data_IF_328274138823
#
_entry.id   IF_328274138823
#
_cell.length_a   1.000
_cell.length_b   1.000
_cell.length_c   1.000
_cell.angle_alpha   90.00
_cell.angle_beta   90.00
_cell.angle_gamma   90.00
#
_symmetry.space_group_name_H-M   'P 1'
#
loop_
_entity.id
_entity.type
_entity.pdbx_description
1 polymer ?
#
# COMPACT_ATOMS: atom_id res chain seq x y z
N UNK A 1 16.14 -52.93 23.26
CA UNK A 1 15.64 -52.50 21.84
C UNK A 1 14.67 -51.26 22.15
N UNK A 2 15.31 -50.07 21.89
CA UNK A 2 14.32 -49.05 21.87
C UNK A 2 15.11 -48.19 20.58
N UNK A 3 15.18 -48.17 19.40
CA UNK A 3 16.02 -47.60 18.42
C UNK A 3 14.55 -46.43 18.18
N UNK A 4 14.39 -45.44 18.69
CA UNK A 4 13.70 -44.39 19.09
C UNK A 4 13.88 -43.80 17.32
N UNK A 5 13.82 -44.18 16.12
CA UNK A 5 13.76 -43.72 14.99
C UNK A 5 13.53 -42.07 15.11
N UNK A 6 13.94 -40.99 15.31
CA UNK A 6 14.12 -39.67 14.71
C UNK A 6 12.96 -39.53 13.43
N UNK A 7 12.08 -39.26 13.36
CA UNK A 7 11.22 -39.06 11.84
C UNK A 7 11.94 -38.07 11.44
N UNK A 8 12.77 -38.40 10.89
CA UNK A 8 14.01 -37.97 9.80
C UNK A 8 12.94 -36.82 8.92
N UNK A 9 12.38 -35.59 9.49
CA UNK A 9 11.98 -34.58 8.31
C UNK A 9 12.79 -34.23 7.65
N UNK A 10 12.34 -34.85 6.35
CA UNK A 10 13.12 -34.23 4.99
C UNK A 10 12.71 -33.00 4.55
N UNK A 11 14.10 -32.39 3.95
CA UNK A 11 14.03 -30.82 4.01
C UNK A 11 13.21 -30.42 2.88
N UNK A 12 12.58 -29.20 2.62
CA UNK A 12 11.70 -28.82 2.08
C UNK A 12 12.61 -28.20 0.79
N UNK A 13 12.67 -29.29 -0.31
CA UNK A 13 13.23 -28.75 -1.62
C UNK A 13 12.72 -27.93 -2.75
N UNK A 14 13.01 -26.92 -2.71
CA UNK A 14 11.98 -26.53 -3.92
C UNK A 14 13.03 -26.81 -5.24
N UNK A 15 12.59 -26.91 -6.16
CA UNK A 15 13.35 -27.23 -7.77
C UNK A 15 12.91 -25.93 -8.15
N UNK A 16 13.38 -25.50 -9.48
CA UNK A 16 13.58 -24.61 -10.47
C UNK A 16 14.06 -24.66 -11.67
N UNK A 17 13.40 -24.37 -12.61
CA UNK A 17 14.46 -24.60 -13.46
C UNK A 17 15.17 -22.86 -14.83
N UNK A 18 15.79 -22.83 -15.01
CA UNK A 18 16.75 -21.79 -15.27
C UNK A 18 16.67 -21.46 -16.54
N UNK A 19 17.05 -20.09 -17.02
CA UNK A 19 16.85 -19.73 -18.32
C UNK A 19 17.86 -20.47 -19.38
N UNK A 20 19.06 -21.22 -18.72
CA UNK A 20 19.90 -22.52 -19.74
C UNK A 20 19.21 -24.01 -19.56
N UNK A 21 17.99 -24.14 -19.12
CA UNK A 21 17.49 -25.36 -18.86
C UNK A 21 18.20 -26.22 -17.57
N UNK A 22 18.82 -25.72 -16.93
CA UNK A 22 19.14 -26.20 -15.98
C UNK A 22 18.58 -26.34 -14.72
N UNK A 23 18.03 -27.44 -13.85
CA UNK A 23 17.57 -27.50 -12.92
C UNK A 23 18.36 -27.14 -11.57
N UNK A 24 17.63 -25.82 -11.30
CA UNK A 24 18.71 -25.95 -9.41
C UNK A 24 17.71 -26.21 -8.81
N UNK A 25 17.99 -26.06 -7.46
CA UNK A 25 17.63 -26.80 -5.95
C UNK A 25 17.69 -26.05 -4.91
N UNK A 26 16.51 -25.13 -4.30
CA UNK A 26 16.87 -24.46 -2.88
C UNK A 26 15.96 -25.21 -1.86
N UNK A 27 16.99 -25.74 -0.77
CA UNK A 27 16.81 -26.78 0.17
C UNK A 27 16.49 -25.70 1.78
N UNK A 28 15.23 -26.07 2.15
CA UNK A 28 15.07 -25.24 3.04
C UNK A 28 14.79 -26.26 4.70
N UNK A 29 14.79 -26.33 6.02
CA UNK A 29 14.67 -27.13 6.79
C UNK A 29 13.02 -27.53 6.95
N UNK A 30 13.08 -28.88 7.47
CA UNK A 30 11.64 -29.24 7.17
C UNK A 30 10.61 -28.96 8.11
N UNK A 31 10.86 -27.73 8.99
CA UNK A 31 9.75 -27.53 9.90
C UNK A 31 9.80 -25.69 9.88
N UNK A 32 10.95 -25.26 8.18
CA UNK A 32 10.78 -23.69 7.99
C UNK A 32 9.05 -23.30 7.87
N UNK A 33 9.04 -21.92 8.84
CA UNK A 33 8.19 -21.10 8.80
C UNK A 33 7.89 -20.12 8.19
N UNK A 34 9.16 -19.81 7.40
CA UNK A 34 9.12 -18.83 6.31
C UNK A 34 10.28 -19.29 5.36
N UNK A 35 9.58 -19.34 4.10
CA UNK A 35 10.34 -19.68 2.88
C UNK A 35 10.34 -18.73 1.95
N UNK A 36 11.57 -18.09 1.54
CA UNK A 36 12.21 -16.89 0.39
C UNK A 36 13.09 -17.31 -0.24
N UNK A 37 11.92 -17.23 -2.05
CA UNK A 37 13.11 -17.68 -2.99
C UNK A 37 13.25 -16.22 -3.96
N UNK A 38 14.68 -16.42 -3.85
CA UNK A 38 14.98 -15.23 -4.57
C UNK A 38 16.12 -15.82 -5.99
N UNK A 39 15.35 -15.82 -7.50
CA UNK A 39 15.59 -16.68 -8.03
C UNK A 39 16.12 -16.07 -9.34
N UNK A 40 17.12 -15.21 -9.76
CA UNK A 40 17.15 -14.53 -10.65
C UNK A 40 16.73 -14.93 -12.02
N UNK A 41 17.41 -16.32 -12.25
CA UNK A 41 17.35 -16.77 -13.54
C UNK A 41 16.44 -18.10 -13.93
N UNK A 42 15.39 -18.21 -12.87
CA UNK A 42 14.43 -19.18 -12.57
C UNK A 42 13.59 -19.00 -13.54
N UNK A 43 12.80 -19.81 -14.60
CA UNK A 43 11.74 -19.39 -15.65
C UNK A 43 10.36 -20.20 -14.88
N UNK A 44 10.98 -21.38 -14.17
CA UNK A 44 9.91 -22.10 -13.49
C UNK A 44 10.53 -22.77 -12.24
N UNK A 45 9.06 -22.52 -11.50
CA UNK A 45 9.46 -22.43 -9.98
C UNK A 45 8.15 -23.35 -9.40
N UNK A 46 8.57 -25.13 -8.95
CA UNK A 46 7.98 -25.53 -8.45
C UNK A 46 7.41 -25.74 -6.82
N UNK A 47 6.48 -25.57 -6.68
CA UNK A 47 5.77 -24.99 -5.30
C UNK A 47 5.50 -26.67 -4.38
N UNK A 48 5.37 -27.67 -5.16
CA UNK A 48 4.58 -28.96 -4.35
C UNK A 48 4.97 -29.23 -3.21
N UNK A 49 6.22 -29.05 -2.95
CA UNK A 49 7.21 -29.80 -1.75
C UNK A 49 6.23 -28.73 -0.44
N UNK A 50 5.61 -27.74 -0.54
CA UNK A 50 5.02 -27.15 0.45
C UNK A 50 3.50 -27.60 0.67
N UNK A 51 3.19 -28.48 -0.28
CA UNK A 51 1.78 -29.05 0.16
C UNK A 51 1.34 -29.33 1.45
N UNK A 52 3.14 -29.86 2.76
CA UNK A 52 2.70 -30.85 3.49
C UNK A 52 3.17 -29.54 4.89
N UNK A 53 3.60 -28.09 4.31
CA UNK A 53 4.17 -27.11 4.84
C UNK A 53 2.88 -26.18 5.62
N UNK A 54 1.94 -27.32 6.89
CA UNK A 54 0.91 -26.90 7.29
C UNK A 54 1.41 -25.65 8.05
N UNK A 55 2.69 -25.79 8.67
CA UNK A 55 2.99 -24.54 9.78
C UNK A 55 4.18 -23.53 8.99
N UNK A 56 3.68 -23.02 7.54
CA UNK A 56 4.48 -22.06 7.02
C UNK A 56 3.28 -21.24 7.22
N UNK A 57 4.25 -19.60 7.63
CA UNK A 57 3.56 -18.68 7.97
C UNK A 57 4.17 -17.49 7.10
N UNK A 58 5.16 -17.56 6.21
CA UNK A 58 5.58 -16.56 5.37
C UNK A 58 6.20 -17.18 4.01
N UNK A 59 5.52 -16.68 2.93
CA UNK A 59 5.73 -17.20 1.79
C UNK A 59 6.65 -16.02 0.48
N UNK A 60 7.94 -16.03 0.43
CA UNK A 60 8.33 -14.77 -0.54
C UNK A 60 8.58 -15.41 -1.71
N UNK A 61 8.45 -14.87 -3.07
CA UNK A 61 8.97 -15.14 -4.20
C UNK A 61 9.57 -13.92 -5.26
N UNK A 62 10.67 -13.73 -4.99
CA UNK A 62 11.12 -12.34 -5.92
C UNK A 62 12.22 -12.61 -6.90
N UNK A 63 12.49 -11.54 -7.79
CA UNK A 63 13.45 -11.94 -9.15
C UNK A 63 13.55 -13.11 -9.54
N UNK A 64 12.73 -13.64 -9.99
CA UNK A 64 12.33 -14.45 -11.12
C UNK A 64 12.33 -13.99 -12.59
N UNK A 65 12.14 -14.54 -13.76
CA UNK A 65 11.95 -14.83 -14.62
C UNK A 65 10.96 -15.73 -15.32
N UNK A 66 10.06 -16.19 -14.18
CA UNK A 66 8.90 -16.37 -14.52
C UNK A 66 7.83 -16.05 -14.79
N UNK A 67 7.16 -16.66 -15.78
CA UNK A 67 5.91 -16.18 -16.78
C UNK A 67 4.49 -16.13 -15.56
N UNK A 68 4.62 -17.26 -14.79
CA UNK A 68 4.03 -17.88 -14.15
C UNK A 68 4.19 -18.30 -12.71
N UNK A 69 3.21 -18.59 -11.73
CA UNK A 69 3.31 -19.57 -11.06
C UNK A 69 2.46 -20.31 -10.15
N UNK A 70 2.70 -20.93 -10.15
CA UNK A 70 1.47 -22.13 -9.34
C UNK A 70 1.84 -22.09 -8.02
N UNK A 71 0.67 -21.20 -7.58
CA UNK A 71 0.12 -20.94 -5.80
C UNK A 71 -0.87 -22.48 -5.01
N UNK A 72 -0.99 -23.36 -5.99
CA UNK A 72 -2.16 -24.44 -5.72
C UNK A 72 -1.28 -25.43 -4.48
N UNK A 73 0.11 -25.44 -4.04
CA UNK A 73 0.32 -25.66 -3.20
C UNK A 73 0.05 -24.75 -1.47
N UNK A 74 0.56 -23.52 -1.74
CA UNK A 74 0.05 -22.98 -0.86
C UNK A 74 -1.67 -23.22 -0.15
N UNK A 75 -2.48 -23.89 -1.13
CA UNK A 75 -3.34 -24.03 -0.02
C UNK A 75 -4.17 -24.92 0.85
N UNK A 76 -2.99 -25.70 1.09
CA UNK A 76 -2.40 -26.49 2.05
C UNK A 76 -1.81 -25.84 3.24
N UNK A 77 -1.20 -24.53 3.09
CA UNK A 77 -0.42 -23.61 4.63
C UNK A 77 -1.28 -23.04 5.09
N UNK A 78 -2.18 -23.62 5.64
CA UNK A 78 -3.40 -22.73 6.66
C UNK A 78 -2.82 -21.88 7.79
N UNK A 79 -1.37 -22.14 8.30
CA UNK A 79 -0.90 -21.09 8.84
C UNK A 79 -0.33 -19.76 8.30
N UNK A 80 -0.81 -19.75 6.85
CA UNK A 80 0.51 -19.01 6.29
C UNK A 80 -0.59 -17.50 6.64
N UNK A 81 0.51 -16.46 6.63
CA UNK A 81 -0.18 -15.00 6.86
C UNK A 81 0.62 -14.22 6.04
N UNK A 82 1.25 -14.37 5.34
CA UNK A 82 2.36 -13.64 4.70
C UNK A 82 2.54 -14.04 3.26
N UNK A 83 2.41 -13.33 2.24
CA UNK A 83 2.56 -13.48 0.75
C UNK A 83 3.19 -12.29 0.42
N UNK A 84 4.77 -12.45 -0.34
CA UNK A 84 5.24 -11.38 -0.93
C UNK A 84 6.07 -12.03 -2.04
N UNK A 85 5.37 -10.79 -3.42
CA UNK A 85 6.33 -11.40 -4.19
C UNK A 85 6.55 -10.11 -5.57
N UNK A 86 7.63 -9.74 -5.71
CA UNK A 86 8.23 -9.19 -6.06
C UNK A 86 9.28 -9.09 -7.37
N UNK A 87 9.04 -8.09 -8.35
CA UNK A 87 10.15 -8.08 -9.37
C UNK A 87 10.34 -9.62 -10.10
N UNK A 88 8.98 -10.21 -10.51
CA UNK A 88 9.36 -11.28 -11.12
C UNK A 88 9.10 -10.69 -13.05
N UNK A 89 8.56 -11.62 -13.87
CA UNK A 89 7.91 -11.60 -15.13
C UNK A 89 5.85 -12.21 -15.11
N UNK A 90 5.43 -11.88 -13.39
CA UNK A 90 4.19 -12.82 -14.24
C UNK A 90 3.17 -11.81 -14.49
N UNK A 91 2.70 -12.25 -15.63
CA UNK A 91 1.47 -11.66 -16.48
C UNK A 91 0.23 -12.06 -15.83
N UNK A 92 -0.19 -13.42 -14.99
CA UNK A 92 -1.28 -13.63 -14.30
C UNK A 92 -0.44 -14.53 -13.00
N UNK A 93 -1.30 -14.05 -11.99
CA UNK A 93 -1.38 -14.38 -10.48
C UNK A 93 -2.42 -15.45 -10.23
N UNK A 94 -2.65 -16.68 -10.00
CA UNK A 94 -4.26 -16.72 -9.48
C UNK A 94 -3.98 -17.33 -7.98
N UNK A 95 -5.02 -15.81 -7.22
CA UNK A 95 -4.97 -15.87 -6.11
C UNK A 95 -6.12 -16.72 -5.11
N UNK A 96 -6.46 -18.09 -5.96
CA UNK A 96 -7.70 -18.84 -5.55
C UNK A 96 -6.94 -19.72 -4.20
N UNK A 97 -5.97 -20.36 -4.83
CA UNK A 97 -5.06 -21.16 -3.42
C UNK A 97 -4.97 -19.77 -2.26
N UNK A 98 -5.09 -18.94 -2.14
CA UNK A 98 -4.87 -17.92 -0.59
C UNK A 98 -6.25 -17.86 -0.11
N UNK A 99 -7.38 -18.09 -0.77
CA UNK A 99 -8.68 -18.04 -0.23
C UNK A 99 -8.76 -19.06 0.48
N UNK A 100 -8.26 -20.06 0.42
CA UNK A 100 -7.92 -20.93 2.43
C UNK A 100 -7.12 -20.49 3.27
N UNK A 101 -6.46 -19.54 2.57
CA UNK A 101 -5.54 -19.14 4.24
C UNK A 101 -6.56 -18.10 4.86
N UNK A 102 -7.06 -18.62 5.71
CA UNK A 102 -7.92 -17.45 6.55
C UNK A 102 -7.07 -16.66 7.65
N UNK A 103 -5.81 -17.05 7.90
CA UNK A 103 -4.88 -16.39 8.76
C UNK A 103 -4.15 -14.97 7.78
N UNK A 104 -4.47 -15.16 6.67
CA UNK A 104 -3.51 -14.17 5.92
C UNK A 104 -3.66 -12.71 6.55
N UNK A 105 -2.41 -12.20 6.68
CA UNK A 105 -2.49 -10.53 6.73
C UNK A 105 -1.57 -9.14 6.34
N UNK A 106 -0.61 -10.18 5.37
CA UNK A 106 -0.22 -9.60 4.42
C UNK A 106 -0.19 -10.38 3.03
N UNK A 107 -0.29 -9.25 1.93
CA UNK A 107 -0.27 -9.31 0.26
C UNK A 107 0.56 -8.63 -0.11
N UNK A 108 1.45 -8.34 -0.57
CA UNK A 108 2.57 -7.25 -1.40
C UNK A 108 2.47 -8.75 -2.65
N UNK A 109 2.28 -7.71 -4.18
CA UNK A 109 2.55 -7.90 -5.07
C UNK A 109 2.78 -7.13 -6.08
N UNK A 110 4.30 -6.87 -6.19
CA UNK A 110 4.50 -5.92 -6.95
C UNK A 110 5.40 -6.63 -8.74
N UNK A 111 4.69 -6.50 -9.51
CA UNK A 111 5.14 -7.25 -10.93
C UNK A 111 4.81 -5.98 -12.46
N UNK A 112 5.80 -6.25 -12.81
CA UNK A 112 5.80 -5.03 -13.80
C UNK A 112 5.08 -5.35 -14.80
N UNK A 113 4.97 -6.92 -15.14
CA UNK A 113 4.10 -7.10 -16.31
C UNK A 113 3.31 -7.93 -16.28
N UNK A 114 2.47 -7.30 -14.82
CA UNK A 114 1.00 -8.07 -14.47
C UNK A 114 0.44 -7.20 -15.27
N UNK A 115 -0.77 -8.07 -16.19
CA UNK A 115 -2.10 -7.60 -16.57
C UNK A 115 -3.18 -7.74 -16.18
N UNK A 116 -3.24 -8.56 -15.29
CA UNK A 116 -4.71 -8.55 -14.55
C UNK A 116 -4.33 -9.53 -13.10
N UNK A 117 -5.09 -9.07 -12.09
CA UNK A 117 -5.13 -9.78 -11.07
C UNK A 117 -7.12 -10.04 -9.99
N UNK A 118 -7.04 -10.53 -10.12
CA UNK A 118 -8.74 -11.00 -9.80
C UNK A 118 -8.32 -11.41 -7.96
N UNK A 119 -8.58 -9.98 -7.00
CA UNK A 119 -8.86 -10.42 -5.53
C UNK A 119 -9.56 -10.72 -4.48
N UNK A 120 -10.39 -11.80 -6.03
CA UNK A 120 -12.04 -12.10 -5.60
C UNK A 120 -11.47 -13.27 -4.11
N UNK A 121 -9.98 -14.10 -4.21
CA UNK A 121 -10.07 -14.78 -3.52
C UNK A 121 -9.76 -14.20 -1.97
N UNK A 122 -9.73 -12.93 -1.82
CA UNK A 122 -9.42 -12.03 -0.55
C UNK A 122 -10.44 -12.12 0.36
N UNK A 123 -11.57 -12.12 0.05
CA UNK A 123 -12.68 -12.11 0.58
C UNK A 123 -12.54 -12.62 1.72
N UNK A 124 -12.40 -13.92 1.72
CA UNK A 124 -11.93 -14.76 2.62
C UNK A 124 -10.94 -14.54 3.89
N UNK A 125 -9.78 -13.79 3.38
CA UNK A 125 -9.09 -13.44 4.24
C UNK A 125 -9.47 -12.16 5.21
N UNK A 126 -10.34 -12.49 6.21
CA UNK A 126 -11.00 -11.47 6.92
C UNK A 126 -9.71 -10.61 8.24
N UNK A 127 -8.88 -11.54 8.14
CA UNK A 127 -7.73 -10.91 8.58
C UNK A 127 -6.83 -10.07 8.25
N UNK A 128 -6.74 -9.70 7.11
CA UNK A 128 -5.99 -9.33 6.15
C UNK A 128 -5.98 -7.93 6.74
N UNK A 129 -4.23 -7.81 7.23
CA UNK A 129 -4.13 -6.19 7.84
C UNK A 129 -3.16 -5.56 6.71
N UNK A 130 -2.45 -5.64 5.65
CA UNK A 130 -1.93 -4.99 4.52
C UNK A 130 -1.87 -5.85 3.44
N UNK A 131 -2.41 -4.57 2.44
CA UNK A 131 -2.27 -5.03 0.65
C UNK A 131 -2.04 -3.89 0.46
N UNK A 132 -0.84 -4.45 -0.64
CA UNK A 132 -0.32 -3.80 -1.39
C UNK A 132 -0.05 -4.59 -2.23
N UNK A 133 -0.12 -3.73 -3.64
CA UNK A 133 0.05 -4.02 -5.03
C UNK A 133 0.47 -2.78 -6.11
N UNK A 134 1.69 -3.12 -6.72
CA UNK A 134 2.40 -2.46 -8.06
C UNK A 134 2.11 -3.20 -9.00
N UNK A 135 1.44 -2.50 -9.96
CA UNK A 135 0.45 -2.77 -11.50
C UNK A 135 1.12 -2.37 -12.31
N UNK A 136 1.95 -1.85 -13.33
CA UNK A 136 2.31 -1.56 -14.10
C UNK A 136 1.41 -1.36 -15.74
N UNK A 137 0.67 -2.62 -15.71
CA UNK A 137 -0.44 -3.17 -16.49
C UNK A 137 -1.78 -2.98 -16.27
N UNK A 138 -1.97 -2.74 -15.01
CA UNK A 138 -3.85 -3.08 -15.23
C UNK A 138 -4.14 -1.46 -15.30
N UNK A 139 -5.87 -1.70 -15.95
CA UNK A 139 -6.14 -0.68 -15.95
C UNK A 139 -7.90 -0.82 -15.14
N UNK A 140 -7.70 -1.84 -14.67
CA UNK A 140 -8.86 -1.55 -13.84
C UNK A 140 -8.51 -2.64 -13.08
N UNK A 141 -9.28 -2.03 -11.44
CA UNK A 141 -8.79 -3.08 -10.43
C UNK A 141 -10.16 -3.53 -9.61
N UNK A 142 -10.98 -4.34 -9.25
CA UNK A 142 -12.06 -4.59 -7.83
C UNK A 142 -11.59 -4.92 -6.57
N UNK A 143 -11.70 -3.67 -6.14
CA UNK A 143 -11.62 -4.09 -4.20
C UNK A 143 -12.59 -4.22 -3.86
N UNK A 144 -13.46 -4.42 -4.42
CA UNK A 144 -14.70 -4.90 -3.51
C UNK A 144 -14.67 -6.07 -2.55
N UNK A 145 -13.79 -6.84 -2.51
CA UNK A 145 -13.34 -8.06 -1.74
C UNK A 145 -12.42 -7.65 -0.57
N UNK A 146 -12.28 -6.26 -0.49
CA UNK A 146 -11.64 -6.23 0.28
C UNK A 146 -12.27 -5.64 1.62
N UNK A 147 -13.82 -5.24 1.21
CA UNK A 147 -14.94 -4.85 1.88
C UNK A 147 -14.78 -5.98 3.67
N UNK A 148 -14.51 -6.85 3.17
CA UNK A 148 -14.58 -8.13 4.08
C UNK A 148 -13.21 -8.07 5.37
N UNK A 149 -12.54 -7.56 4.61
CA UNK A 149 -10.71 -7.25 5.48
C UNK A 149 -11.15 -6.29 6.54
N UNK A 150 -12.10 -6.56 7.50
CA UNK A 150 -12.41 -5.46 8.68
C UNK A 150 -11.06 -5.42 9.48
N UNK A 151 -10.00 -5.84 9.19
CA UNK A 151 -8.94 -5.70 10.08
C UNK A 151 -7.68 -4.92 9.33
N UNK A 152 -7.70 -4.50 7.99
CA UNK A 152 -6.94 -3.95 7.11
C UNK A 152 -6.73 -2.53 7.62
N UNK A 153 -5.04 -2.37 7.77
CA UNK A 153 -4.59 -1.03 8.31
C UNK A 153 -3.60 -0.46 7.41
N UNK A 154 -2.94 -0.97 6.36
CA UNK A 154 -2.58 -0.52 4.77
C UNK A 154 -3.40 -1.00 3.87
N UNK A 155 -3.71 0.22 3.10
CA UNK A 155 -3.95 0.01 1.68
C UNK A 155 -2.84 0.44 0.53
N UNK A 156 -2.06 -0.14 -0.41
CA UNK A 156 -1.07 0.69 -0.75
C UNK A 156 -1.72 0.35 -2.52
N UNK A 157 -1.49 0.89 -3.29
CA UNK A 157 -1.80 0.81 -5.09
C UNK A 157 -0.77 1.58 -5.75
N UNK A 158 -0.02 1.17 -6.26
CA UNK A 158 0.92 1.30 -7.47
C UNK A 158 0.44 1.02 -8.60
N UNK A 159 -0.18 2.06 -9.60
CA UNK A 159 -0.64 1.70 -11.21
C UNK A 159 -0.79 2.87 -11.96
N UNK A 160 0.55 2.62 -12.79
CA UNK A 160 0.90 3.68 -14.02
C UNK A 160 -0.58 3.99 -15.12
N UNK A 161 -1.36 2.99 -15.27
CA UNK A 161 -2.08 2.85 -16.13
C UNK A 161 -3.55 2.89 -15.35
N UNK A 162 -3.85 2.74 -14.51
CA UNK A 162 -5.14 2.75 -13.74
C UNK A 162 -5.49 4.15 -13.89
N UNK A 163 -7.07 4.32 -14.71
CA UNK A 163 -7.96 4.93 -15.19
C UNK A 163 -8.71 5.89 -13.84
N UNK A 164 -9.20 5.13 -12.97
CA UNK A 164 -10.29 5.26 -11.83
C UNK A 164 -9.77 3.89 -11.04
N UNK A 165 -10.19 4.01 -9.97
CA UNK A 165 -10.52 3.21 -8.70
C UNK A 165 -11.85 3.40 -7.81
N UNK A 166 -12.68 2.70 -7.89
CA UNK A 166 -13.84 2.90 -6.88
C UNK A 166 -13.48 2.55 -4.77
N UNK A 167 -13.24 3.33 -4.53
CA UNK A 167 -12.46 3.19 -2.81
C UNK A 167 -13.30 3.08 -1.82
N UNK A 168 -14.68 2.99 -2.17
CA UNK A 168 -16.11 3.04 -1.28
C UNK A 168 -15.82 1.74 -0.71
N UNK A 169 -15.58 0.28 -0.96
CA UNK A 169 -15.14 -0.85 -0.17
C UNK A 169 -14.26 -0.67 1.04
N UNK A 170 -13.06 0.07 0.84
CA UNK A 170 -12.43 0.84 1.91
C UNK A 170 -13.05 1.35 3.34
N UNK A 171 -14.30 1.78 3.13
CA UNK A 171 -15.08 2.63 4.44
C UNK A 171 -15.11 1.29 5.21
N UNK A 172 -15.85 -0.43 4.88
CA UNK A 172 -15.57 -0.92 5.64
C UNK A 172 -14.65 -1.53 6.51
N UNK A 173 -13.30 -0.63 6.29
CA UNK A 173 -12.09 -0.93 6.94
C UNK A 173 -11.83 -0.13 7.88
N UNK A 174 -12.65 0.33 9.50
CA UNK A 174 -12.35 1.52 9.71
C UNK A 174 -11.03 1.15 10.66
N UNK A 175 -9.66 0.41 11.11
CA UNK A 175 -9.02 0.18 11.49
C UNK A 175 -8.05 0.62 10.67
N UNK A 176 -8.23 1.23 9.17
CA UNK A 176 -7.66 2.08 8.13
C UNK A 176 -6.23 2.56 9.30
N UNK A 177 -4.75 2.57 8.81
CA UNK A 177 -3.96 3.70 9.39
C UNK A 177 -3.31 4.22 8.25
N UNK A 178 -3.17 3.51 6.95
CA UNK A 178 -2.39 4.56 6.24
C UNK A 178 -3.27 3.89 4.58
N UNK A 179 -3.51 4.53 3.89
CA UNK A 179 -4.13 4.70 2.48
C UNK A 179 -3.34 5.64 1.29
N UNK A 180 -2.71 4.65 0.70
CA UNK A 180 -1.44 5.08 -0.82
C UNK A 180 -2.22 4.66 -2.19
N UNK A 181 -2.27 5.99 -2.61
CA UNK A 181 -2.47 5.65 -4.35
C UNK A 181 -1.51 6.69 -4.95
N UNK A 182 -0.30 5.94 -5.73
CA UNK A 182 0.10 6.41 -6.78
C UNK A 182 0.30 6.05 -8.28
N UNK A 183 -0.65 6.70 -9.41
CA UNK A 183 -0.53 6.39 -10.12
C UNK A 183 -0.78 7.67 -11.26
N UNK A 184 -0.05 7.74 -12.42
CA UNK A 184 0.24 8.65 -13.42
C UNK A 184 -1.62 8.88 -14.25
N UNK A 185 -1.94 7.88 -14.36
CA UNK A 185 -3.50 7.99 -15.18
C UNK A 185 -4.90 8.06 -14.19
N UNK A 186 -4.51 8.26 -13.30
CA UNK A 186 -5.78 8.46 -12.23
C UNK A 186 -6.76 9.74 -12.31
N UNK A 187 -7.86 9.45 -13.07
CA UNK A 187 -8.44 10.74 -13.40
C UNK A 187 -9.67 11.55 -12.11
N UNK A 188 -9.59 10.67 -10.93
CA UNK A 188 -10.73 11.00 -9.86
C UNK A 188 -10.27 10.00 -8.81
N UNK A 189 -10.46 10.60 -7.57
CA UNK A 189 -10.52 10.06 -6.55
C UNK A 189 -11.28 10.71 -5.40
N UNK A 190 -12.33 9.73 -5.25
CA UNK A 190 -13.53 10.24 -4.34
C UNK A 190 -13.15 9.49 -2.78
N UNK A 191 -13.09 10.81 -1.65
CA UNK A 191 -12.35 10.47 -0.53
C UNK A 191 -13.72 10.48 1.09
N UNK A 192 -15.01 10.01 -0.04
CA UNK A 192 -15.84 9.78 0.89
C UNK A 192 -15.49 8.58 2.16
N UNK A 193 -15.02 7.56 1.54
CA UNK A 193 -14.96 6.61 2.09
C UNK A 193 -13.86 6.30 3.31
N UNK A 194 -13.01 7.50 3.76
CA UNK A 194 -12.59 8.16 4.62
C UNK A 194 -13.58 8.54 6.09
N UNK A 195 -14.41 8.95 5.46
CA UNK A 195 -15.58 9.25 6.33
C UNK A 195 -15.36 8.50 7.62
N UNK A 196 -15.17 8.75 8.77
CA UNK A 196 -15.54 7.74 9.86
C UNK A 196 -13.69 7.07 10.19
N UNK A 197 -12.86 7.09 9.18
CA UNK A 197 -11.47 6.25 9.42
C UNK A 197 -10.69 7.42 11.17
N UNK A 198 -11.07 7.66 11.61
CA UNK A 198 -10.55 7.82 13.07
C UNK A 198 -9.46 7.72 13.74
N UNK A 199 -8.60 6.84 12.81
CA UNK A 199 -7.16 6.41 12.86
C UNK A 199 -6.44 6.25 12.01
N UNK A 200 -6.60 6.98 11.21
CA UNK A 200 -5.87 7.51 9.81
C UNK A 200 -4.31 8.09 10.64
N UNK A 201 -4.00 8.00 9.87
CA UNK A 201 -2.40 8.64 10.06
C UNK A 201 -1.56 9.13 8.90
N UNK A 202 -1.74 8.22 7.72
CA UNK A 202 -1.66 9.16 6.61
C UNK A 202 -2.33 8.20 5.08
N UNK A 203 -2.29 9.67 4.20
CA UNK A 203 -2.73 9.48 3.40
C UNK A 203 -1.80 9.91 2.07
N UNK A 204 -1.86 9.27 1.56
CA UNK A 204 -1.01 9.66 0.08
C UNK A 204 -1.38 9.32 -1.08
N UNK A 205 -1.86 10.72 -1.95
CA UNK A 205 -2.12 10.52 -3.41
C UNK A 205 -0.98 11.23 -4.38
N UNK A 206 -0.49 10.67 -4.86
CA UNK A 206 0.53 10.67 -5.69
C UNK A 206 0.58 10.31 -6.91
N UNK A 207 1.18 11.71 -8.09
CA UNK A 207 0.97 11.21 -9.19
C UNK A 207 0.16 11.13 -9.81
N UNK A 208 -0.95 11.47 -9.74
CA UNK A 208 -2.37 11.34 -9.97
C UNK A 208 -2.67 12.37 -11.36
N UNK A 209 -3.63 12.41 -12.36
CA UNK A 209 -3.66 13.70 -13.02
C UNK A 209 -5.70 14.15 -12.91
N UNK A 210 -5.54 13.92 -11.24
CA UNK A 210 -6.49 15.14 -10.79
C UNK A 210 -6.47 16.76 -10.62
N UNK A 211 -7.42 17.51 -11.21
CA UNK A 211 -7.59 18.83 -10.96
C UNK A 211 -8.52 19.43 -9.98
N UNK A 212 -9.01 18.67 -9.50
CA UNK A 212 -9.03 18.91 -7.93
C UNK A 212 -9.61 17.92 -7.00
N UNK A 213 -9.54 18.20 -5.67
CA UNK A 213 -9.77 17.69 -4.42
C UNK A 213 -10.66 17.84 -3.07
N UNK A 214 -11.54 17.17 -2.79
CA UNK A 214 -12.39 17.44 -1.49
C UNK A 214 -11.40 16.94 -0.34
N UNK A 215 -10.98 17.79 0.76
CA UNK A 215 -10.95 17.55 1.93
C UNK A 215 -11.69 17.11 2.91
N UNK A 216 -13.14 17.65 2.91
CA UNK A 216 -13.76 17.19 3.78
C UNK A 216 -14.34 16.42 4.26
N UNK A 217 -13.85 14.93 3.83
CA UNK A 217 -14.28 13.22 5.13
C UNK A 217 -12.88 13.17 5.95
N UNK A 218 -11.75 14.03 5.73
CA UNK A 218 -10.49 14.41 6.70
C UNK A 218 -11.29 15.11 7.89
N UNK A 219 -11.98 15.88 8.31
CA UNK A 219 -12.33 16.56 9.11
C UNK A 219 -12.83 15.50 10.69
N UNK A 220 -12.96 13.91 10.42
CA UNK A 220 -12.72 12.88 11.21
C UNK A 220 -11.23 12.67 11.73
N UNK A 221 -10.58 12.63 11.03
CA UNK A 221 -9.24 11.86 10.72
C UNK A 221 -8.42 12.67 11.80
N UNK A 222 -8.72 12.87 13.15
CA UNK A 222 -7.57 13.69 14.00
C UNK A 222 -6.33 12.82 14.61
N UNK A 223 -6.24 11.59 13.77
CA UNK A 223 -4.55 11.07 14.11
C UNK A 223 -3.35 11.67 12.50
N UNK A 224 -4.35 11.89 11.39
CA UNK A 224 -3.56 12.35 10.62
C UNK A 224 -2.30 13.37 10.91
N UNK A 225 -1.19 12.46 10.45
CA UNK A 225 0.25 13.22 10.46
C UNK A 225 0.98 13.69 9.07
N UNK A 226 0.17 12.80 8.39
CA UNK A 226 1.46 12.47 7.33
C UNK A 226 -0.30 13.08 5.70
N UNK A 227 0.47 14.32 4.97
CA UNK A 227 -0.59 14.10 4.00
C UNK A 227 0.05 14.10 2.57
N UNK A 228 -0.17 13.80 1.77
CA UNK A 228 0.68 13.70 0.30
C UNK A 228 -0.37 14.02 -0.58
N UNK A 229 -0.16 15.03 -1.10
CA UNK A 229 -1.09 15.08 -2.25
C UNK A 229 0.07 15.56 -3.40
N UNK A 230 1.06 15.43 -4.11
CA UNK A 230 2.39 15.54 -5.18
C UNK A 230 1.92 14.77 -6.33
N UNK A 231 2.18 15.89 -7.42
CA UNK A 231 2.20 15.40 -9.13
C UNK A 231 0.79 15.21 -9.09
N UNK A 232 -0.39 15.79 -8.34
CA UNK A 232 -1.64 15.24 -8.92
C UNK A 232 -2.29 16.41 -9.98
N UNK A 233 -1.71 17.68 -10.19
CA UNK A 233 -2.60 18.61 -11.21
C UNK A 233 -3.63 19.71 -10.50
N UNK A 234 -3.76 19.73 -9.22
CA UNK A 234 -4.69 20.50 -8.92
C UNK A 234 -4.36 21.66 -8.82
N UNK A 235 -5.22 22.54 -8.67
CA UNK A 235 -5.16 24.10 -9.04
C UNK A 235 -5.18 24.81 -8.19
N UNK A 236 -6.19 24.21 -6.95
CA UNK A 236 -6.70 24.99 -5.76
C UNK A 236 -6.91 24.01 -4.72
N UNK A 237 -7.21 24.65 -3.63
CA UNK A 237 -7.20 23.79 -2.06
C UNK A 237 -7.68 24.05 -1.48
N UNK A 238 -8.80 23.60 -1.06
CA UNK A 238 -9.46 24.06 0.58
C UNK A 238 -9.09 23.11 1.91
N UNK A 239 -7.59 23.58 2.41
CA UNK A 239 -7.14 23.37 4.09
C UNK A 239 -8.01 23.09 5.05
N UNK A 240 -9.22 23.66 5.19
CA UNK A 240 -10.06 24.24 6.21
C UNK A 240 -10.07 22.65 6.65
N UNK A 241 -10.61 21.45 6.54
CA UNK A 241 -11.06 20.43 6.53
C UNK A 241 -10.07 19.93 7.83
N UNK A 242 -8.73 20.71 7.48
CA UNK A 242 -7.56 19.91 8.77
C UNK A 242 -7.50 20.76 9.34
N UNK A 243 -8.50 21.49 9.94
CA UNK A 243 -8.63 22.19 11.70
C UNK A 243 -8.05 21.56 12.81
N UNK A 244 -8.90 20.09 12.48
CA UNK A 244 -8.84 19.20 13.51
C UNK A 244 -7.86 17.82 13.46
N UNK A 245 -6.85 18.19 12.30
CA UNK A 245 -5.81 17.37 12.74
C UNK A 245 -4.52 17.60 12.92
N UNK A 246 -5.26 18.23 14.43
CA UNK A 246 -3.77 18.93 14.90
C UNK A 246 -2.11 18.06 15.37
N UNK A 247 -2.57 16.55 15.10
CA UNK A 247 -1.21 15.96 14.93
C UNK A 247 -0.58 15.48 13.43
N UNK A 248 -0.96 16.25 12.80
CA UNK A 248 0.08 16.93 11.63
C UNK A 248 1.31 17.34 11.58
N UNK A 249 1.73 16.41 11.10
CA UNK A 249 3.26 16.44 10.91
C UNK A 249 4.25 17.24 9.50
N UNK A 250 3.46 16.74 8.79
CA UNK A 250 4.22 16.96 7.11
C UNK A 250 3.20 17.22 6.23
N UNK A 251 2.92 17.96 5.51
CA UNK A 251 2.16 17.78 3.97
C UNK A 251 3.10 18.45 2.92
N UNK A 252 2.61 17.90 2.24
CA UNK A 252 3.66 17.96 0.17
C UNK A 252 2.09 18.50 -0.77
N UNK A 253 2.29 19.42 -1.27
CA UNK A 253 1.12 20.06 -1.91
C UNK A 253 1.89 20.55 -2.98
N UNK A 254 3.29 20.08 -3.22
CA UNK A 254 4.45 20.21 -4.32
C UNK A 254 4.30 19.47 -5.95
N UNK A 255 5.07 19.89 -6.56
CA UNK A 255 4.24 19.64 -8.20
C UNK A 255 3.16 19.12 -8.27
N UNK A 256 2.37 20.00 -8.16
CA UNK A 256 1.31 20.74 -8.71
C UNK A 256 1.02 22.07 -9.92
N UNK A 257 -0.02 22.45 -9.29
CA UNK A 257 -0.59 23.92 -10.16
C UNK A 257 -0.87 24.64 -9.58
N UNK A 258 -0.50 24.56 -8.05
CA UNK A 258 -1.12 25.80 -7.41
C UNK A 258 -0.43 27.03 -7.15
N UNK A 259 -1.44 28.04 -7.66
CA UNK A 259 -0.70 29.73 -7.20
C UNK A 259 -0.50 30.24 -6.31
N UNK A 260 -1.86 30.09 -5.32
CA UNK A 260 -1.73 30.29 -3.91
C UNK A 260 -2.26 29.00 -2.94
N UNK A 261 -2.14 29.37 -1.79
CA UNK A 261 -2.87 28.23 -0.77
C UNK A 261 -2.94 28.96 0.84
N UNK A 262 -4.70 29.22 0.81
CA UNK A 262 -4.42 29.55 2.26
C UNK A 262 -4.18 28.01 3.39
N UNK A 263 -3.45 29.05 4.19
CA UNK A 263 -2.83 27.75 5.38
C UNK A 263 -3.02 28.13 6.34
N UNK A 264 -4.00 29.00 6.72
CA UNK A 264 -4.42 29.57 8.00
C UNK A 264 -4.62 28.05 9.00
N UNK A 265 -5.58 26.95 8.72
CA UNK A 265 -6.25 26.18 9.01
C UNK A 265 -4.89 25.45 9.79
N UNK A 266 -3.12 25.32 9.34
CA UNK A 266 -2.24 24.71 9.38
C UNK A 266 -1.65 25.04 10.92
N UNK A 267 -2.09 26.63 11.12
CA UNK A 267 -1.86 27.20 12.89
C UNK A 267 -1.99 26.15 14.33
N UNK A 268 -2.92 25.59 13.73
CA UNK A 268 -3.38 24.82 14.87
C UNK A 268 -2.47 23.59 15.04
N UNK A 269 -2.01 22.88 14.08
CA UNK A 269 -0.86 21.85 13.92
C UNK A 269 0.21 22.34 14.35
N UNK A 270 0.41 21.88 16.18
CA UNK A 270 1.62 22.55 16.52
C UNK A 270 2.91 21.84 16.64
N UNK A 271 2.48 20.32 16.21
CA UNK A 271 3.69 19.56 15.97
C UNK A 271 3.76 19.44 14.32
N UNK A 272 3.57 20.35 13.57
CA UNK A 272 3.97 20.87 12.22
C UNK A 272 5.50 20.84 11.52
N UNK A 273 6.35 20.01 11.39
CA UNK A 273 7.45 20.20 10.95
C UNK A 273 8.03 20.65 9.40
N UNK A 274 6.60 20.37 8.61
CA UNK A 274 7.47 20.57 7.30
C UNK A 274 5.88 20.73 6.06
N UNK A 275 5.99 22.30 5.60
CA UNK A 275 5.47 22.15 4.53
C UNK A 275 5.69 21.98 3.46
N UNK A 276 5.51 21.19 2.07
CA UNK A 276 6.06 21.16 0.59
C UNK A 276 5.12 22.28 -0.10
N UNK A 277 5.59 23.13 -0.56
CA UNK A 277 4.96 23.78 -2.12
C UNK A 277 5.60 24.16 -2.66
N UNK A 278 4.85 24.13 -4.17
CA UNK A 278 6.18 24.44 -5.33
C UNK A 278 6.88 26.05 -5.66
N UNK A 279 7.56 26.02 -5.25
CA UNK A 279 8.45 27.54 -5.45
C UNK A 279 7.83 29.01 -5.90
N UNK A 280 6.57 28.61 -7.01
CA UNK A 280 6.07 29.57 -6.97
C UNK A 280 4.59 29.71 -6.43
N UNK A 281 4.14 28.73 -5.58
CA UNK A 281 2.85 28.83 -5.23
C UNK A 281 3.51 29.88 -3.54
N UNK A 282 1.92 30.90 -3.71
CA UNK A 282 2.40 31.84 -2.69
C UNK A 282 1.15 31.13 -1.48
N UNK A 283 1.82 31.13 -0.46
CA UNK A 283 1.19 30.61 0.91
C UNK A 283 0.26 32.11 1.33
N UNK A 284 -0.94 31.96 1.67
CA UNK A 284 -1.61 32.79 2.45
C UNK A 284 -2.23 32.59 3.58
N UNK A 285 -1.98 33.50 4.83
CA UNK A 285 -2.55 33.46 6.04
C UNK A 285 -3.71 34.71 6.67
N UNK A 286 -4.17 34.41 7.65
CA UNK A 286 -5.28 35.27 8.04
C UNK A 286 -4.08 35.98 9.07
N UNK A 287 -4.24 38.00 8.95
CA UNK A 287 -3.52 38.58 9.27
C UNK A 287 -3.07 38.41 10.81
N UNK A 288 -3.59 38.55 11.66
CA UNK A 288 -3.25 38.07 13.43
C UNK A 288 -2.84 36.75 13.55
N UNK A 289 -2.44 35.76 12.24
CA UNK A 289 -1.30 34.48 12.81
C UNK A 289 -0.15 34.69 12.91
N UNK A 290 0.15 35.78 12.03
CA UNK A 290 1.01 36.66 12.02
C UNK A 290 1.89 37.45 13.07
N UNK A 291 0.97 37.21 14.49
CA UNK A 291 1.28 38.04 15.54
C UNK A 291 1.64 36.75 16.95
N UNK A 292 2.10 35.56 16.15
CA UNK A 292 1.57 34.32 17.14
C UNK A 292 3.48 34.23 17.71
N UNK A 293 3.28 34.49 19.25
CA UNK A 293 4.66 34.07 19.43
C UNK A 293 5.74 32.76 19.51
N UNK A 294 4.81 31.87 19.38
CA UNK A 294 5.01 30.46 18.73
C UNK A 294 4.48 29.56 17.55
N UNK A 295 5.57 29.30 16.86
CA UNK A 295 4.49 28.61 15.48
C UNK A 295 5.46 27.60 15.66
N UNK A 296 4.74 26.77 14.38
CA UNK A 296 5.34 24.96 14.55
C UNK A 296 6.97 25.31 13.27
N UNK A 297 7.56 24.31 13.67
CA UNK A 297 8.94 24.58 12.64
C UNK A 297 8.31 24.51 10.70
N UNK A 298 7.57 23.86 10.56
CA UNK A 298 6.99 23.53 8.88
C UNK A 298 6.17 25.18 8.76
N UNK A 299 5.60 25.59 9.59
CA UNK A 299 5.26 27.38 9.52
C UNK A 299 6.38 28.59 9.31
N UNK A 300 7.70 28.04 10.56
CA UNK A 300 8.52 28.95 10.65
C UNK A 300 9.15 28.96 9.36
N UNK A 301 9.41 27.53 8.61
CA UNK A 301 10.42 27.33 7.42
C UNK A 301 9.91 28.14 6.35
N UNK A 302 8.47 28.48 6.19
CA UNK A 302 7.75 29.67 5.10
C UNK A 302 7.02 30.45 5.32
N UNK A 303 7.47 31.11 6.41
CA UNK A 303 6.68 32.27 7.40
C UNK A 303 6.67 33.64 6.93
N UNK A 304 8.58 33.36 5.32
CA UNK A 304 9.03 34.91 5.05
C UNK A 304 7.81 35.18 4.07
N UNK A 305 7.35 34.01 3.24
CA UNK A 305 6.71 33.69 1.95
C UNK A 305 5.34 34.19 2.35
N UNK A 306 4.86 34.18 3.17
CA UNK A 306 3.73 34.21 3.53
C UNK A 306 3.21 35.28 3.33
N UNK A 307 1.79 35.72 2.16
CA UNK A 307 1.03 36.69 2.53
C UNK A 307 0.01 36.89 3.28
N UNK A 308 -0.39 37.82 4.20
CA UNK A 308 -1.22 38.17 5.22
C UNK A 308 -2.51 39.49 4.48
N UNK A 309 -3.12 38.26 4.92
CA UNK A 309 -4.95 38.52 4.13
C UNK A 309 -5.48 38.98 5.33
#
# INVERSE_FOLDING_TARGET
MSNIAAAVCNPIIIEYETVDGTIGMQEFPADSTDIRLFLRDAVAINLSALEMCTKLEAFTCNHSQAIDIDLSALSHCTSLKRVYMENNQFKTIDLGPLGTCSNLRSLHIEEKDLEVLDIGPLAKCIKLENFAVHMSQITELDIRPLSHCRELRAFSIIADHLLDIDLTPLSECSKLVRVSIIGEEVSSVDLEFLKGLSKLEELALIYLNISEIDLSPLRGCKKLQLLWIQGTGIHEIDLTPLENCVHLQRIWLDDNSLEEVDISSLFVCTNLQQIELDENTVPKAQHHLGDLSVRSAGIEEIFDRIEWI
#
